data_IF_721210434900
#
_entry.id   IF_721210434900
#
_cell.length_a   1.000
_cell.length_b   1.000
_cell.length_c   1.000
_cell.angle_alpha   90.00
_cell.angle_beta   90.00
_cell.angle_gamma   90.00
#
_symmetry.space_group_name_H-M   'P 1'
#
loop_
_entity.id
_entity.type
_entity.pdbx_description
1 polymer ?
#
# COMPACT_ATOMS: atom_id res chain seq x y z
N UNK A 1 -21.38 9.37 -4.28
CA UNK A 1 -20.42 9.35 -3.05
C UNK A 1 -19.91 8.39 -3.03
N UNK A 2 -18.61 7.85 -3.46
CA UNK A 2 -17.77 6.56 -3.37
C UNK A 2 -17.50 6.45 -2.19
N UNK A 3 -18.26 5.40 -1.41
CA UNK A 3 -18.61 4.94 -0.05
C UNK A 3 -17.10 3.89 0.21
N UNK A 4 -16.42 5.05 0.99
CA UNK A 4 -14.81 4.80 0.97
C UNK A 4 -15.10 3.83 2.30
N UNK A 5 -15.11 2.12 1.57
CA UNK A 5 -15.07 1.17 2.50
C UNK A 5 -13.64 0.96 2.67
N UNK A 6 -13.41 1.20 4.49
CA UNK A 6 -12.19 0.87 4.52
C UNK A 6 -11.83 -0.61 4.02
N UNK A 7 -10.80 -0.60 3.71
CA UNK A 7 -10.11 -1.54 2.51
C UNK A 7 -9.45 -2.13 3.65
N UNK A 8 -9.99 -3.31 4.53
CA UNK A 8 -9.39 -4.14 5.07
C UNK A 8 -8.16 -4.86 4.16
N UNK A 9 -6.67 -4.68 4.57
CA UNK A 9 -5.77 -5.43 3.70
C UNK A 9 -5.57 -6.48 4.74
N UNK A 10 -5.74 -7.70 4.40
CA UNK A 10 -5.39 -8.73 4.76
C UNK A 10 -3.65 -8.99 4.68
N UNK A 11 -3.17 -9.54 5.78
CA UNK A 11 -1.64 -9.81 5.90
C UNK A 11 -1.20 -10.00 4.45
N UNK A 12 -1.93 -11.07 3.70
CA UNK A 12 -1.49 -11.63 2.11
C UNK A 12 -1.57 -10.32 1.27
N UNK A 13 -2.23 -9.69 1.18
CA UNK A 13 -2.12 -7.94 0.45
C UNK A 13 -1.14 -7.24 1.02
N UNK A 14 -0.83 -7.32 2.46
CA UNK A 14 0.05 -6.11 2.49
C UNK A 14 1.29 -6.58 2.09
N UNK A 15 1.53 -8.27 2.30
CA UNK A 15 2.98 -9.01 1.53
C UNK A 15 3.33 -8.67 0.29
N UNK A 16 1.99 -8.47 -0.67
CA UNK A 16 2.12 -8.61 -1.99
C UNK A 16 2.51 -6.78 -2.55
N UNK A 17 1.84 -5.95 -1.78
CA UNK A 17 1.94 -4.57 -1.50
C UNK A 17 3.63 -4.71 -1.37
N UNK A 18 4.02 -5.07 0.17
CA UNK A 18 5.30 -4.78 0.70
C UNK A 18 6.35 -5.06 -0.50
N UNK A 19 6.27 -6.19 -0.74
CA UNK A 19 7.25 -7.07 -1.87
C UNK A 19 7.32 -6.07 -3.44
N UNK A 20 6.24 -5.39 -3.87
CA UNK A 20 6.49 -4.65 -5.02
C UNK A 20 6.86 -3.19 -4.60
N UNK A 21 7.17 -2.49 -3.11
CA UNK A 21 7.83 -1.63 -2.99
C UNK A 21 9.16 -1.71 -2.61
N UNK A 22 9.45 -3.36 -2.49
CA UNK A 22 11.00 -3.34 -2.65
C UNK A 22 11.62 -3.60 -3.47
N UNK A 23 10.83 -3.51 -5.00
CA UNK A 23 11.41 -3.70 -6.41
C UNK A 23 12.50 -2.74 -5.98
N UNK A 24 13.74 -2.54 -6.67
CA UNK A 24 14.65 -1.47 -7.42
C UNK A 24 13.96 -0.37 -8.00
N UNK A 25 13.95 1.03 -8.10
CA UNK A 25 13.13 1.70 -8.78
C UNK A 25 11.76 2.06 -8.55
N UNK A 26 11.02 1.88 -7.58
CA UNK A 26 9.76 1.81 -7.44
C UNK A 26 9.03 2.42 -6.29
N UNK A 27 8.69 3.65 -6.26
CA UNK A 27 8.60 4.40 -5.13
C UNK A 27 7.06 3.97 -4.36
N UNK A 28 7.42 4.06 -3.15
CA UNK A 28 6.26 4.08 -2.05
C UNK A 28 5.09 4.28 -2.31
N UNK A 29 5.31 5.42 -2.93
CA UNK A 29 4.08 6.89 -2.97
C UNK A 29 3.49 6.20 -3.89
N UNK A 30 3.79 6.06 -5.25
CA UNK A 30 3.33 5.18 -6.37
C UNK A 30 2.44 3.98 -6.57
N UNK A 31 3.27 3.40 -5.54
CA UNK A 31 2.80 2.05 -5.32
C UNK A 31 1.28 2.57 -4.92
N UNK A 32 1.12 3.14 -3.68
CA UNK A 32 0.36 3.33 -2.77
C UNK A 32 -0.36 4.49 -3.42
N UNK A 33 -0.62 5.60 -4.38
CA UNK A 33 -1.21 5.60 -5.18
C UNK A 33 -2.17 4.26 -6.49
N UNK A 34 -1.14 3.92 -6.95
CA UNK A 34 -2.23 2.96 -7.69
C UNK A 34 -3.57 1.98 -7.23
N UNK A 35 -3.16 2.11 -5.90
CA UNK A 35 -4.08 1.08 -4.73
C UNK A 35 -4.61 2.26 -4.05
N UNK A 36 -4.77 3.43 -4.58
CA UNK A 36 -5.58 4.69 -3.72
C UNK A 36 -5.72 4.52 -1.85
N UNK A 37 -4.11 4.04 -1.73
CA UNK A 37 -4.10 4.20 -0.01
C UNK A 37 -3.14 5.07 -0.03
N UNK A 38 -2.99 5.67 1.64
CA UNK A 38 -2.13 6.51 1.78
C UNK A 38 -1.00 6.13 1.84
N UNK A 39 0.02 6.84 1.11
CA UNK A 39 1.87 6.22 1.61
C UNK A 39 2.02 6.15 2.61
N UNK A 40 1.34 6.89 4.04
CA UNK A 40 1.50 6.71 5.53
C UNK A 40 1.33 5.47 5.73
N UNK A 41 0.12 4.89 5.57
CA UNK A 41 -0.17 3.36 6.26
C UNK A 41 1.46 2.59 5.73
N UNK A 42 1.66 2.63 4.68
CA UNK A 42 3.22 1.92 4.31
C UNK A 42 3.96 2.00 4.93
N UNK A 43 4.18 3.02 5.44
CA UNK A 43 5.08 3.87 6.43
C UNK A 43 4.64 2.66 7.99
N UNK A 44 3.70 2.84 8.55
CA UNK A 44 3.31 2.10 9.43
C UNK A 44 3.31 0.74 8.89
N UNK A 45 4.24 -0.20 8.05
CA UNK A 45 3.76 -2.01 7.73
C UNK A 45 5.27 -1.87 7.91
N UNK A 46 6.07 -0.76 7.49
CA UNK A 46 7.59 -1.08 7.15
C UNK A 46 8.07 -0.48 8.62
N UNK A 47 7.42 -0.40 9.41
CA UNK A 47 8.18 0.00 11.15
C UNK A 47 8.24 -1.18 12.03
#
# INVERSE_FOLDING_TARGET
MARRTKRLWTDEEKRSICFQTTAPGVAVARVAQRYAMNATLMFKWLG
#
